data_IF_744028806910
#
_entry.id   IF_744028806910
#
_cell.length_a   1.000
_cell.length_b   1.000
_cell.length_c   1.000
_cell.angle_alpha   90.00
_cell.angle_beta   90.00
_cell.angle_gamma   90.00
#
_symmetry.space_group_name_H-M   'P 1'
#
loop_
_entity.id
_entity.type
_entity.pdbx_description
1 polymer ?
#
# COMPACT_ATOMS: atom_id res chain seq x y z
N UNK A 1 7.45 8.89 -34.26
CA UNK A 1 7.61 7.15 -34.35
C UNK A 1 7.45 6.49 -33.08
N UNK A 2 6.35 5.86 -33.11
CA UNK A 2 6.41 5.44 -31.58
C UNK A 2 6.45 3.83 -31.69
N UNK A 3 6.63 3.09 -31.19
CA UNK A 3 7.04 1.51 -31.09
C UNK A 3 6.59 0.93 -29.69
N UNK A 4 5.84 -0.58 -29.63
CA UNK A 4 6.11 -1.30 -28.85
C UNK A 4 6.95 -1.42 -27.64
N UNK A 5 7.12 -0.83 -26.17
CA UNK A 5 7.89 -1.21 -25.42
C UNK A 5 7.28 -1.99 -24.15
N UNK A 6 7.79 -3.00 -23.35
CA UNK A 6 7.49 -4.24 -22.47
C UNK A 6 6.93 -5.36 -22.94
N UNK A 7 6.92 -6.57 -22.24
CA UNK A 7 6.75 -6.14 -20.74
C UNK A 7 8.07 -6.32 -20.46
N UNK A 8 8.39 -5.51 -19.10
CA UNK A 8 9.57 -5.68 -17.95
C UNK A 8 8.81 -5.21 -17.33
N UNK A 9 10.33 -6.17 -16.13
CA UNK A 9 10.23 -5.56 -14.46
C UNK A 9 9.96 -4.04 -13.97
N UNK A 10 9.01 -4.00 -12.61
CA UNK A 10 8.87 -2.80 -12.59
C UNK A 10 9.01 -2.47 -10.90
N UNK A 11 9.02 -1.08 -10.29
CA UNK A 11 8.85 -0.90 -8.90
C UNK A 11 8.28 -1.29 -7.98
N UNK A 12 7.39 -1.69 -8.55
CA UNK A 12 6.08 -2.30 -8.27
C UNK A 12 5.95 -3.70 -7.32
N UNK A 13 6.82 -4.75 -8.24
CA UNK A 13 7.04 -5.60 -8.17
C UNK A 13 6.35 -6.71 -9.04
N UNK A 14 5.92 -6.03 -9.97
CA UNK A 14 4.79 -6.39 -11.55
C UNK A 14 5.52 -6.45 -12.77
N UNK A 15 4.88 -7.19 -13.73
CA UNK A 15 5.36 -6.75 -14.93
C UNK A 15 4.70 -5.55 -15.60
N UNK A 16 5.26 -4.56 -16.71
CA UNK A 16 4.75 -3.20 -17.04
C UNK A 16 3.80 -4.23 -17.96
N UNK A 17 2.59 -3.54 -18.67
CA UNK A 17 2.03 -4.06 -19.74
C UNK A 17 2.79 -3.48 -20.83
N UNK A 18 2.41 -3.78 -21.98
CA UNK A 18 2.94 -3.38 -23.69
C UNK A 18 2.16 -2.27 -24.08
N UNK A 19 2.88 -1.31 -24.05
CA UNK A 19 2.32 0.23 -25.31
C UNK A 19 3.18 0.83 -25.95
N UNK A 20 2.36 1.42 -26.89
CA UNK A 20 3.56 2.10 -27.52
C UNK A 20 3.65 3.19 -27.12
N UNK A 21 5.28 3.61 -27.08
CA UNK A 21 6.14 4.39 -26.59
C UNK A 21 6.68 5.39 -27.64
N UNK A 22 7.09 6.58 -27.33
CA UNK A 22 8.11 7.15 -28.02
C UNK A 22 9.41 6.83 -28.78
N UNK A 23 10.27 6.39 -29.78
CA UNK A 23 11.74 6.34 -29.71
C UNK A 23 11.97 7.34 -30.06
N UNK A 24 13.60 7.13 -29.31
CA UNK A 24 14.66 7.68 -29.23
C UNK A 24 15.40 7.32 -30.28
N UNK A 25 15.98 7.83 -31.39
CA UNK A 25 17.01 7.07 -32.24
C UNK A 25 18.48 7.54 -31.11
N UNK A 26 19.51 6.89 -30.68
CA UNK A 26 20.78 7.02 -30.45
C UNK A 26 21.76 6.98 -31.77
N UNK A 27 21.92 8.12 -31.88
CA UNK A 27 23.01 8.69 -33.12
C UNK A 27 24.72 8.34 -32.61
N UNK A 28 24.73 8.48 -31.11
CA UNK A 28 26.43 8.02 -31.24
C UNK A 28 26.74 7.73 -29.41
N UNK A 29 27.79 7.13 -29.24
CA UNK A 29 27.54 6.33 -27.72
C UNK A 29 29.19 6.94 -27.96
N UNK A 30 29.26 7.43 -26.61
CA UNK A 30 31.06 8.13 -26.28
C UNK A 30 31.47 7.15 -25.03
N UNK A 31 32.44 7.02 -25.27
CA UNK A 31 32.83 5.91 -23.88
C UNK A 31 34.31 5.63 -23.94
N UNK A 32 35.12 5.83 -22.73
CA UNK A 32 36.42 4.95 -22.29
C UNK A 32 36.49 3.63 -23.13
N UNK A 33 37.91 3.16 -23.30
CA UNK A 33 38.15 1.83 -23.42
C UNK A 33 38.35 1.12 -22.18
N UNK A 34 37.50 0.24 -21.65
CA UNK A 34 36.76 -0.54 -20.87
C UNK A 34 36.07 0.07 -19.81
N UNK A 35 35.42 0.57 -20.49
CA UNK A 35 33.95 1.29 -19.68
C UNK A 35 33.19 0.14 -19.01
N UNK A 36 32.64 0.19 -17.40
CA UNK A 36 32.30 -0.41 -16.99
C UNK A 36 30.82 0.01 -16.87
N UNK A 37 29.44 -0.88 -17.09
CA UNK A 37 28.30 -0.53 -16.85
C UNK A 37 27.32 -0.98 -15.81
N UNK A 38 27.12 -0.30 -15.27
CA UNK A 38 26.42 -0.72 -13.47
C UNK A 38 25.16 -1.07 -14.09
N UNK A 39 24.47 -2.07 -13.80
CA UNK A 39 23.21 -2.05 -14.14
C UNK A 39 22.35 -2.59 -13.24
N UNK A 40 21.16 -2.57 -12.77
CA UNK A 40 20.92 -3.65 -11.68
C UNK A 40 19.06 -4.33 -12.00
N UNK A 41 18.38 -4.85 -11.62
CA UNK A 41 17.14 -5.52 -12.37
C UNK A 41 16.03 -4.55 -11.17
N UNK A 42 15.26 -4.16 -11.55
CA UNK A 42 14.30 -3.85 -11.15
C UNK A 42 12.82 -4.60 -10.84
N UNK A 43 12.76 -4.80 -9.84
CA UNK A 43 11.72 -5.83 -9.10
C UNK A 43 10.97 -6.11 -7.69
N UNK A 44 10.23 -6.51 -7.17
CA UNK A 44 9.71 -6.47 -6.08
C UNK A 44 10.48 -6.05 -5.03
N UNK A 45 10.27 -5.07 -4.17
CA UNK A 45 10.94 -4.72 -2.88
C UNK A 45 10.67 -5.53 -2.41
N UNK A 46 12.42 -6.04 -1.15
CA UNK A 46 13.27 -4.51 -1.39
C UNK A 46 14.11 -4.98 -2.59
N UNK A 47 14.81 -4.08 -3.48
CA UNK A 47 14.77 -4.14 -5.01
C UNK A 47 16.22 -2.38 -4.76
N UNK A 48 16.39 -2.04 -6.33
CA UNK A 48 17.32 -0.76 -6.32
C UNK A 48 16.55 0.35 -5.30
N UNK A 49 15.44 0.54 -5.50
CA UNK A 49 14.91 1.93 -5.93
C UNK A 49 14.63 2.05 -3.93
N UNK A 50 14.53 0.94 -3.24
CA UNK A 50 14.90 0.47 -1.64
C UNK A 50 16.02 1.87 -1.19
N UNK A 51 17.21 1.57 -1.54
CA UNK A 51 18.43 2.56 -1.46
C UNK A 51 17.93 3.70 -1.28
N UNK A 52 17.69 3.99 -2.73
CA UNK A 52 17.32 5.27 -3.21
C UNK A 52 16.38 5.80 -2.21
N UNK A 53 15.32 5.60 -2.00
CA UNK A 53 14.54 5.78 -1.31
C UNK A 53 14.84 6.12 -0.08
N UNK A 54 15.71 4.94 1.02
CA UNK A 54 16.03 5.43 1.51
C UNK A 54 16.95 6.68 2.22
N UNK A 55 17.55 6.73 1.23
CA UNK A 55 18.62 8.17 0.97
C UNK A 55 17.76 9.51 0.38
N UNK A 56 16.78 9.26 -0.38
CA UNK A 56 15.99 10.44 -0.31
C UNK A 56 15.29 11.06 0.57
N UNK A 57 14.59 9.47 1.55
CA UNK A 57 13.73 10.53 2.69
C UNK A 57 14.70 11.07 3.39
N UNK A 58 16.23 10.46 3.97
CA UNK A 58 17.27 10.87 5.11
C UNK A 58 17.27 12.71 4.18
N UNK A 59 17.85 12.72 2.95
CA UNK A 59 17.94 13.91 2.67
C UNK A 59 17.08 14.77 2.70
N UNK A 60 15.65 14.74 2.60
CA UNK A 60 14.48 15.50 2.08
C UNK A 60 13.67 15.84 3.91
N UNK A 61 14.34 14.68 4.58
CA UNK A 61 13.09 14.65 6.06
C UNK A 61 13.42 16.28 6.75
N UNK A 62 14.53 17.28 6.34
CA UNK A 62 14.43 18.38 7.32
C UNK A 62 13.38 19.37 6.35
N UNK A 63 13.22 19.27 5.22
CA UNK A 63 12.30 19.69 4.42
C UNK A 63 11.01 20.11 4.53
N UNK A 64 10.54 18.47 5.08
CA UNK A 64 9.13 18.09 5.18
C UNK A 64 8.24 19.14 5.22
N UNK A 65 8.55 19.50 7.18
CA UNK A 65 8.01 20.30 7.49
C UNK A 65 7.95 21.93 6.88
N UNK A 66 8.64 22.14 5.85
CA UNK A 66 8.62 23.57 5.18
C UNK A 66 7.86 23.70 3.95
N UNK A 67 7.54 22.29 3.45
CA UNK A 67 6.76 22.54 2.36
C UNK A 67 5.91 22.35 2.75
N UNK A 68 4.77 21.08 3.71
CA UNK A 68 3.72 20.56 4.23
C UNK A 68 3.99 20.87 5.59
N UNK A 69 3.07 22.49 6.20
CA UNK A 69 2.09 23.22 6.77
C UNK A 69 1.36 21.74 7.77
N UNK A 70 2.09 21.77 8.67
CA UNK A 70 1.63 20.82 9.69
C UNK A 70 1.91 19.12 9.50
N UNK A 71 2.56 18.83 8.70
CA UNK A 71 3.52 17.55 8.52
C UNK A 71 4.39 17.62 9.05
N UNK A 72 4.76 16.71 9.96
CA UNK A 72 5.76 16.72 10.50
C UNK A 72 6.99 15.38 10.13
N UNK A 73 6.53 14.40 9.38
CA UNK A 73 7.69 13.25 9.20
C UNK A 73 6.45 12.31 7.90
N UNK A 74 7.20 11.87 6.91
CA UNK A 74 6.71 11.02 5.76
C UNK A 74 7.49 9.94 5.42
N UNK A 75 6.78 8.59 4.98
CA UNK A 75 7.01 8.00 4.93
C UNK A 75 6.68 6.98 3.36
N UNK A 76 7.00 7.31 2.67
CA UNK A 76 6.90 6.18 1.28
C UNK A 76 7.22 4.85 1.30
N UNK A 77 6.36 3.67 1.09
CA UNK A 77 6.73 2.84 2.07
C UNK A 77 7.37 2.10 0.71
N UNK A 78 8.54 1.76 0.95
CA UNK A 78 9.32 0.74 0.18
C UNK A 78 8.10 -0.51 -0.61
N UNK A 79 8.59 -1.17 0.76
CA UNK A 79 7.59 -2.78 0.87
C UNK A 79 6.17 -2.44 -0.15
N UNK A 80 5.82 -1.51 0.02
CA UNK A 80 4.24 -1.72 -0.96
C UNK A 80 4.66 -0.77 -2.02
N UNK A 81 5.91 -0.66 -2.75
CA UNK A 81 6.17 0.00 -3.60
C UNK A 81 5.96 1.48 -3.74
N UNK A 82 6.30 1.75 -3.08
CA UNK A 82 6.37 3.57 -2.69
C UNK A 82 5.17 3.88 -2.54
N UNK A 83 4.54 4.52 -3.79
CA UNK A 83 3.32 5.12 -4.17
C UNK A 83 2.26 4.56 -3.86
N UNK A 84 1.73 3.64 -3.91
CA UNK A 84 0.71 2.82 -3.38
C UNK A 84 0.41 3.17 -1.84
N UNK A 85 1.54 3.39 -0.69
CA UNK A 85 1.10 3.85 0.45
C UNK A 85 1.87 4.63 0.73
N UNK A 86 1.76 6.32 1.29
CA UNK A 86 2.32 7.29 1.86
C UNK A 86 1.71 6.80 3.73
N UNK A 87 2.45 6.89 4.21
CA UNK A 87 2.50 7.42 6.16
C UNK A 87 3.36 8.70 6.41
N UNK A 88 2.08 9.28 7.23
CA UNK A 88 2.52 10.78 7.58
C UNK A 88 2.30 10.73 9.61
N UNK A 89 3.09 11.35 9.57
CA UNK A 89 3.22 12.12 11.25
C UNK A 89 2.68 13.60 10.94
N UNK A 90 1.40 14.50 11.31
CA UNK A 90 0.92 15.55 10.96
C UNK A 90 0.29 16.18 12.77
N UNK A 91 0.39 17.52 12.45
CA UNK A 91 -0.82 17.61 13.88
C UNK A 91 -1.96 17.89 13.77
N UNK A 92 -2.76 18.13 14.40
CA UNK A 92 -3.92 18.08 15.15
C UNK A 92 -4.28 19.18 15.84
N UNK A 93 -4.33 20.35 15.92
CA UNK A 93 -4.29 21.54 16.39
C UNK A 93 -5.71 22.78 16.47
N UNK A 94 -6.28 21.99 15.27
CA UNK A 94 -7.66 22.90 15.30
C UNK A 94 -8.48 23.58 15.83
N UNK A 95 -8.70 22.07 16.59
CA UNK A 95 -9.67 22.40 18.04
C UNK A 95 -9.10 21.83 19.25
N UNK A 96 -8.21 22.90 20.18
CA UNK A 96 -7.38 22.76 21.21
C UNK A 96 -8.29 22.89 22.20
N UNK A 97 -9.21 23.07 22.38
CA UNK A 97 -10.48 23.31 23.61
C UNK A 97 -11.46 21.84 23.73
N UNK A 98 -11.30 20.91 22.16
CA UNK A 98 -11.98 19.99 22.48
C UNK A 98 -11.48 18.84 23.70
N UNK A 99 -12.22 18.40 24.41
CA UNK A 99 -12.20 17.44 25.27
C UNK A 99 -11.35 15.98 24.81
N UNK A 100 -12.02 15.97 23.53
CA UNK A 100 -11.09 14.71 22.54
C UNK A 100 -10.48 15.22 21.12
N UNK A 101 -9.50 14.64 20.67
CA UNK A 101 -9.48 15.26 19.33
C UNK A 101 -9.78 14.64 18.13
N UNK A 102 -10.37 14.82 17.25
CA UNK A 102 -10.88 14.53 16.43
C UNK A 102 -10.13 14.68 14.98
N UNK A 103 -10.16 14.50 13.80
CA UNK A 103 -9.24 14.56 12.45
C UNK A 103 -9.69 15.39 11.99
N UNK A 104 -8.90 17.31 12.04
CA UNK A 104 -9.43 17.81 10.97
C UNK A 104 -8.48 18.70 10.03
N UNK A 105 -7.12 19.28 11.50
CA UNK A 105 -6.22 19.43 10.59
C UNK A 105 -5.27 18.02 9.23
N UNK A 106 -5.32 17.25 10.17
CA UNK A 106 -4.95 16.20 9.31
C UNK A 106 -5.50 15.79 8.12
N UNK A 107 -6.62 15.82 7.78
CA UNK A 107 -7.16 15.97 6.65
C UNK A 107 -7.18 17.30 5.85
N UNK A 108 -6.31 18.54 6.48
CA UNK A 108 -5.65 19.35 5.43
C UNK A 108 -4.66 19.07 5.21
N UNK A 109 -4.02 18.17 6.34
CA UNK A 109 -2.60 17.62 5.94
C UNK A 109 -2.70 16.88 4.91
N UNK A 110 -3.33 15.96 4.48
CA UNK A 110 -3.74 14.86 3.82
C UNK A 110 -3.88 15.23 2.15
N UNK A 111 -4.38 16.52 2.36
CA UNK A 111 -4.90 16.76 0.99
C UNK A 111 -3.76 17.68 0.46
N UNK A 112 -2.87 18.43 1.33
CA UNK A 112 -1.55 18.99 0.86
C UNK A 112 -0.69 17.65 0.35
N UNK A 113 -0.56 16.90 0.76
CA UNK A 113 0.71 15.75 0.14
C UNK A 113 -0.09 15.48 -1.25
N UNK A 114 -1.48 15.10 -0.82
CA UNK A 114 -1.74 14.62 -2.58
C UNK A 114 -2.18 15.46 -3.66
N UNK A 115 -1.92 16.68 -3.13
CA UNK A 115 -1.74 18.10 -4.24
C UNK A 115 -0.41 18.44 -4.28
N UNK A 116 0.40 18.06 -3.96
CA UNK A 116 1.84 18.03 -4.17
C UNK A 116 2.30 16.91 -4.81
N UNK A 117 3.47 17.63 -5.86
CA UNK A 117 4.37 17.12 -6.51
C UNK A 117 4.23 15.54 -6.35
N UNK A 118 5.20 14.39 -5.91
CA UNK A 118 5.26 13.00 -5.98
C UNK A 118 4.23 12.56 -5.03
N UNK A 119 4.04 13.39 -4.05
CA UNK A 119 3.15 12.62 -2.92
C UNK A 119 1.83 12.20 -3.58
N UNK A 120 1.70 13.11 -4.74
CA UNK A 120 0.22 13.45 -5.15
C UNK A 120 0.00 11.98 -5.88
N UNK A 121 1.24 10.91 -6.06
CA UNK A 121 0.80 9.80 -6.50
C UNK A 121 0.22 8.44 -5.63
N UNK A 122 0.16 8.93 -4.43
CA UNK A 122 0.14 8.11 -2.97
C UNK A 122 -1.78 7.76 -3.90
N UNK A 123 -1.98 6.34 -3.63
CA UNK A 123 -3.18 5.80 -2.86
C UNK A 123 -3.82 6.13 -1.71
N UNK A 124 -2.98 5.21 -0.80
CA UNK A 124 -3.77 5.26 0.20
C UNK A 124 -2.26 6.29 1.62
N UNK A 125 -3.35 7.21 1.71
CA UNK A 125 -2.26 8.32 2.68
C UNK A 125 -3.28 8.02 4.36
N UNK A 126 -1.86 7.77 5.20
CA UNK A 126 -2.31 7.40 6.15
C UNK A 126 -1.72 8.35 7.18
N UNK A 127 -2.54 8.92 8.23
CA UNK A 127 -2.13 10.20 8.87
C UNK A 127 -2.35 9.78 10.42
N UNK A 128 -1.27 10.15 11.37
CA UNK A 128 -1.82 10.13 12.56
C UNK A 128 -0.81 11.57 13.64
N UNK A 129 -2.04 11.72 14.67
CA UNK A 129 -1.62 13.10 15.04
C UNK A 129 0.00 13.24 16.01
N UNK A 130 0.66 13.82 16.16
CA UNK A 130 2.01 14.06 16.92
C UNK A 130 1.57 14.44 18.02
N UNK A 131 0.55 15.15 18.67
CA UNK A 131 -0.08 15.60 19.87
C UNK A 131 -0.50 14.06 20.45
N UNK A 132 -0.78 12.92 20.13
CA UNK A 132 -1.05 11.56 20.58
C UNK A 132 0.00 11.45 21.42
N UNK A 133 0.85 11.76 20.57
CA UNK A 133 2.18 10.84 20.79
C UNK A 133 3.51 10.73 20.08
N UNK A 134 4.24 11.75 20.60
CA UNK A 134 5.35 12.87 19.92
C UNK A 134 6.01 11.51 19.96
N UNK A 135 6.34 11.06 19.91
CA UNK A 135 7.60 9.72 19.88
C UNK A 135 7.36 8.82 18.65
N UNK A 136 5.98 8.89 18.20
CA UNK A 136 5.21 8.34 17.01
C UNK A 136 6.44 8.54 16.01
N UNK A 137 6.86 7.44 15.16
CA UNK A 137 7.47 7.68 14.01
C UNK A 137 6.56 7.13 12.64
N UNK A 138 6.33 7.23 11.57
CA UNK A 138 6.09 6.50 10.60
C UNK A 138 7.06 5.57 9.85
N UNK A 139 8.18 5.96 10.60
CA UNK A 139 9.22 4.33 9.53
C UNK A 139 9.27 3.79 10.48
N UNK A 140 8.76 3.40 11.55
CA UNK A 140 8.48 2.12 12.86
C UNK A 140 6.78 1.36 12.09
N UNK A 141 6.72 1.21 11.17
CA UNK A 141 5.30 1.04 10.77
C UNK A 141 4.60 -0.63 11.26
N UNK A 142 5.10 -1.32 11.80
CA UNK A 142 4.26 -2.02 12.81
C UNK A 142 3.78 -1.37 13.66
N UNK A 143 4.12 -0.37 14.92
CA UNK A 143 3.60 0.81 15.62
C UNK A 143 2.77 1.77 15.19
N UNK A 144 3.29 2.44 13.80
CA UNK A 144 2.25 3.27 13.32
C UNK A 144 1.33 3.01 13.18
N UNK A 145 1.18 1.10 12.25
CA UNK A 145 -0.20 0.49 11.67
C UNK A 145 -1.03 0.68 13.59
N UNK A 146 -0.47 0.04 14.40
CA UNK A 146 -0.98 0.07 15.96
C UNK A 146 -1.73 0.99 16.56
N UNK A 147 -1.08 2.14 16.58
CA UNK A 147 -1.21 3.60 16.96
C UNK A 147 -2.53 3.90 15.93
N UNK A 148 -2.15 3.96 14.97
CA UNK A 148 -3.41 4.61 13.76
C UNK A 148 -4.74 3.52 14.12
N UNK A 149 -4.92 2.20 14.20
CA UNK A 149 -5.80 1.09 13.94
C UNK A 149 -6.97 1.27 15.31
N UNK A 150 -5.72 1.55 16.61
CA UNK A 150 -6.68 1.96 18.06
C UNK A 150 -7.21 3.06 18.01
N UNK A 151 -7.07 4.01 17.28
CA UNK A 151 -7.89 5.75 17.46
C UNK A 151 -8.55 5.95 15.72
N UNK A 152 -8.39 5.21 14.79
CA UNK A 152 -8.93 5.08 13.48
C UNK A 152 -10.74 4.92 13.57
N UNK A 153 -11.27 6.40 13.60
CA UNK A 153 -13.01 5.98 13.82
C UNK A 153 -13.40 5.66 12.20
N UNK A 154 -13.71 4.50 12.00
CA UNK A 154 -14.13 3.86 10.86
C UNK A 154 -15.44 4.80 10.43
N UNK A 155 -16.08 5.32 11.33
CA UNK A 155 -17.46 6.02 10.39
C UNK A 155 -17.01 7.00 10.38
N UNK A 156 -16.01 8.07 10.37
CA UNK A 156 -16.05 9.30 10.68
C UNK A 156 -14.56 9.85 9.51
N UNK A 157 -13.68 8.22 9.64
CA UNK A 157 -11.75 9.04 8.95
C UNK A 157 -11.61 8.60 8.26
N UNK A 158 -12.47 7.94 7.13
CA UNK A 158 -11.81 7.74 5.62
C UNK A 158 -12.43 8.53 4.95
N UNK A 159 -11.37 9.29 3.99
CA UNK A 159 -11.76 9.77 2.94
C UNK A 159 -11.55 9.46 1.73
N UNK A 160 -12.02 9.23 1.25
CA UNK A 160 -12.29 8.85 -0.65
C UNK A 160 -12.25 9.65 -1.38
N UNK A 161 -11.41 9.94 -2.39
CA UNK A 161 -11.22 10.60 -3.30
C UNK A 161 -11.61 9.55 -5.01
N UNK A 162 -12.50 9.52 -5.66
CA UNK A 162 -12.71 8.85 -6.59
C UNK A 162 -12.58 9.48 -7.71
N UNK A 163 -11.96 8.69 -8.69
CA UNK A 163 -11.55 8.52 -10.57
C UNK A 163 -10.83 10.05 -10.41
N UNK A 164 -9.34 10.11 -9.71
CA UNK A 164 -8.08 10.22 -10.05
C UNK A 164 -7.19 10.09 -10.52
N UNK A 165 -6.25 10.57 -10.83
CA UNK A 165 -4.96 10.01 -11.61
C UNK A 165 -4.12 9.52 -9.90
N UNK A 166 -3.58 8.23 -10.50
CA UNK A 166 -2.44 7.44 -9.86
C UNK A 166 -1.41 7.29 -10.92
N UNK A 167 -0.26 6.27 -10.22
CA UNK A 167 1.39 6.18 -10.86
C UNK A 167 0.68 4.90 -12.06
N UNK A 168 1.08 5.24 -13.22
CA UNK A 168 1.05 5.12 -14.77
C UNK A 168 1.17 3.37 -14.51
N UNK A 169 2.20 3.00 -13.79
CA UNK A 169 2.15 1.74 -13.49
C UNK A 169 1.85 0.50 -12.74
N UNK A 170 0.72 1.56 -11.79
CA UNK A 170 -0.01 0.60 -10.95
C UNK A 170 -1.21 0.70 -11.77
N UNK A 171 -1.52 -0.90 -11.46
CA UNK A 171 -2.64 -1.21 -12.73
C UNK A 171 -3.72 -1.54 -11.77
N UNK A 172 -3.81 -1.30 -10.81
CA UNK A 172 -5.00 -1.67 -10.32
C UNK A 172 -6.02 -0.63 -9.90
N UNK A 173 -6.36 0.34 -10.74
CA UNK A 173 -6.87 1.16 -10.79
C UNK A 173 -7.93 0.58 -11.83
N UNK A 174 -9.34 2.09 -12.30
CA UNK A 174 -10.27 1.55 -13.00
C UNK A 174 -9.51 1.54 -14.02
N UNK A 175 -8.61 2.34 -15.15
CA UNK A 175 -7.56 2.31 -16.29
C UNK A 175 -6.46 2.68 -15.96
N UNK A 176 -5.57 2.82 -17.08
CA UNK A 176 -4.14 3.59 -17.19
C UNK A 176 -4.59 4.96 -16.76
N UNK A 177 -3.35 5.16 -15.97
CA UNK A 177 -3.62 6.47 -14.81
C UNK A 177 -4.88 6.75 -13.85
N UNK A 178 -5.62 5.87 -13.62
CA UNK A 178 -6.81 6.30 -13.55
C UNK A 178 -7.49 5.54 -11.98
N UNK A 179 -7.72 5.82 -11.39
CA UNK A 179 -8.23 5.35 -10.30
C UNK A 179 -8.71 6.44 -8.69
N UNK A 180 -8.39 5.86 -7.21
CA UNK A 180 -8.89 6.27 -6.45
C UNK A 180 -7.93 6.68 -5.62
N UNK A 181 -8.14 7.26 -4.38
CA UNK A 181 -7.06 7.92 -2.87
C UNK A 181 -8.12 7.56 -1.92
N UNK A 182 -7.18 7.52 -0.54
CA UNK A 182 -7.72 7.59 0.63
C UNK A 182 -7.36 7.96 1.59
N UNK A 183 -7.64 9.10 2.45
CA UNK A 183 -7.09 9.37 3.24
C UNK A 183 -7.51 8.51 4.83
N UNK A 184 -6.62 7.77 5.61
CA UNK A 184 -6.82 7.83 7.17
C UNK A 184 -6.54 8.74 7.87
N UNK A 185 -7.01 9.04 9.00
CA UNK A 185 -7.22 10.31 10.03
C UNK A 185 -7.22 9.73 10.91
N UNK A 186 -5.73 9.67 12.26
CA UNK A 186 -6.22 9.09 13.35
C UNK A 186 -5.59 10.10 14.40
N UNK A 187 -6.42 10.83 15.07
CA UNK A 187 -6.52 11.53 16.26
C UNK A 187 -7.26 11.11 17.43
N UNK A 188 -6.76 11.52 19.04
CA UNK A 188 -7.60 11.77 19.77
C UNK A 188 -6.90 10.08 20.52
N UNK A 189 -8.03 10.26 22.15
CA UNK A 189 -7.91 8.67 22.84
C UNK A 189 -7.94 7.30 21.59
N UNK A 190 -7.29 6.22 22.20
CA UNK A 190 -7.78 5.25 21.42
C UNK A 190 -9.39 4.65 21.71
N UNK A 191 -9.88 4.66 21.07
CA UNK A 191 -11.29 3.86 20.55
C UNK A 191 -11.72 2.90 20.70
N UNK A 192 -10.61 1.88 20.76
CA UNK A 192 -10.88 -0.20 20.58
C UNK A 192 -9.40 -0.16 21.07
N UNK A 193 -9.66 -1.59 21.63
CA UNK A 193 -8.52 -2.64 22.08
C UNK A 193 -8.24 -3.18 20.84
N UNK A 194 -6.88 -3.58 20.41
CA UNK A 194 -6.63 -4.41 19.08
C UNK A 194 -6.73 -6.07 19.29
N UNK A 195 -7.74 -6.57 18.75
CA UNK A 195 -7.31 -8.40 19.22
C UNK A 195 -6.16 -8.83 18.67
N UNK A 196 -5.46 -9.81 19.23
CA UNK A 196 -4.05 -10.61 19.46
C UNK A 196 -4.82 -12.09 19.34
N UNK A 197 -5.63 -11.94 18.97
CA UNK A 197 -5.81 -13.74 18.98
C UNK A 197 -7.06 -13.73 17.69
N UNK A 198 -6.86 -14.86 17.20
CA UNK A 198 -7.83 -15.60 15.67
C UNK A 198 -9.06 -15.78 16.29
N UNK A 199 -10.09 -15.16 15.96
CA UNK A 199 -11.32 -15.50 16.61
C UNK A 199 -11.78 -16.49 15.69
N UNK A 200 -13.31 -17.35 16.35
CA UNK A 200 -13.79 -18.20 15.24
C UNK A 200 -14.84 -17.96 14.33
N UNK A 201 -14.31 -18.20 12.88
CA UNK A 201 -14.93 -17.30 12.15
C UNK A 201 -15.75 -18.63 11.13
N UNK A 202 -16.93 -18.03 10.78
CA UNK A 202 -17.78 -18.88 9.58
C UNK A 202 -17.30 -18.13 8.51
N UNK A 203 -16.57 -19.02 7.55
CA UNK A 203 -16.53 -18.13 6.32
C UNK A 203 -17.76 -18.47 5.00
N UNK A 204 -18.15 -17.88 4.37
CA UNK A 204 -18.67 -18.90 3.39
C UNK A 204 -18.00 -19.58 1.81
N UNK A 205 -18.89 -20.23 1.07
CA UNK A 205 -17.88 -20.95 0.21
C UNK A 205 -16.93 -20.23 -0.29
N UNK A 206 -15.57 -20.40 -0.48
CA UNK A 206 -14.71 -20.13 -1.69
C UNK A 206 -13.85 -19.35 -0.84
N UNK A 207 -14.15 -18.85 0.81
CA UNK A 207 -13.20 -17.83 1.34
C UNK A 207 -12.62 -18.91 2.14
N UNK A 208 -11.74 -18.84 3.15
CA UNK A 208 -10.91 -19.74 3.82
C UNK A 208 -9.17 -19.36 4.51
N UNK A 209 -8.95 -20.11 5.49
CA UNK A 209 -7.47 -20.22 5.71
C UNK A 209 -7.68 -18.67 6.36
N UNK A 210 -7.87 -18.34 7.65
CA UNK A 210 -8.23 -16.92 8.40
C UNK A 210 -6.49 -17.14 9.08
N UNK A 211 -5.97 -16.22 9.37
CA UNK A 211 -4.67 -15.67 9.61
C UNK A 211 -4.93 -14.70 10.34
N UNK A 212 -3.99 -14.40 11.72
CA UNK A 212 -3.92 -13.52 12.59
C UNK A 212 -2.44 -12.88 12.12
N UNK A 213 -2.48 -11.82 11.26
CA UNK A 213 -1.05 -11.29 11.09
C UNK A 213 -0.69 -10.04 12.37
N UNK A 214 -1.25 -9.10 12.05
CA UNK A 214 -0.69 -8.14 13.47
C UNK A 214 -2.15 -7.81 14.07
N UNK A 215 -1.75 -7.33 15.53
CA UNK A 215 -2.71 -6.99 16.71
C UNK A 215 -4.06 -5.99 15.55
N UNK A 216 -5.36 -6.20 15.79
CA UNK A 216 -6.31 -5.56 15.01
C UNK A 216 -6.39 -5.84 13.29
N UNK A 217 -5.46 -6.87 12.71
CA UNK A 217 -5.22 -7.59 11.51
C UNK A 217 -5.76 -8.74 11.05
N UNK A 218 -6.36 -9.15 10.25
CA UNK A 218 -6.98 -10.46 10.10
C UNK A 218 -6.47 -10.27 8.44
N UNK A 219 -5.82 -11.70 8.01
CA UNK A 219 -5.89 -12.00 6.50
C UNK A 219 -6.66 -13.16 6.23
N UNK A 220 -7.40 -13.40 4.95
CA UNK A 220 -7.97 -14.49 4.79
C UNK A 220 -7.65 -14.46 3.19
N UNK A 221 -7.96 -15.76 2.99
CA UNK A 221 -7.82 -16.53 1.46
C UNK A 221 -8.94 -16.42 0.49
N UNK A 222 -9.08 -16.00 -0.47
CA UNK A 222 -10.37 -15.68 -1.12
C UNK A 222 -10.08 -16.52 -2.61
N UNK A 223 -11.41 -16.43 -2.95
CA UNK A 223 -11.62 -17.09 -4.46
C UNK A 223 -10.81 -16.28 -5.38
N UNK A 224 -10.73 -16.63 -6.78
CA UNK A 224 -10.06 -16.06 -8.06
C UNK A 224 -10.91 -14.83 -7.98
N UNK A 225 -10.43 -13.82 -8.17
CA UNK A 225 -11.13 -12.80 -8.75
C UNK A 225 -11.56 -12.81 -10.01
N UNK A 226 -13.12 -12.41 -10.37
CA UNK A 226 -13.44 -12.51 -11.57
C UNK A 226 -14.55 -11.49 -12.53
N UNK A 227 -14.57 -10.03 -11.72
CA UNK A 227 -15.20 -9.01 -12.01
C UNK A 227 -14.54 -8.11 -12.75
N UNK A 228 -15.34 -7.39 -13.61
CA UNK A 228 -14.68 -6.12 -14.69
C UNK A 228 -13.99 -5.24 -13.59
N UNK A 229 -13.62 -4.90 -14.05
CA UNK A 229 -12.70 -3.61 -13.71
C UNK A 229 -13.72 -2.32 -13.41
N UNK A 230 -14.12 -0.98 -12.00
CA UNK A 230 -14.71 -0.33 -11.59
C UNK A 230 -16.10 -1.21 -11.32
N UNK A 231 -16.31 -2.34 -11.06
CA UNK A 231 -17.03 -3.12 -10.28
C UNK A 231 -17.15 -4.00 -8.82
N UNK A 232 -17.84 -3.86 -7.85
CA UNK A 232 -17.99 -4.41 -6.68
C UNK A 232 -17.85 -6.38 -7.14
N UNK A 233 -17.15 -6.89 -6.26
CA UNK A 233 -17.25 -8.13 -6.27
C UNK A 233 -18.48 -8.39 -5.57
N UNK A 234 -19.46 -9.19 -6.02
CA UNK A 234 -21.00 -9.88 -4.73
C UNK A 234 -20.44 -10.80 -3.56
N UNK A 235 -19.15 -11.78 -4.14
CA UNK A 235 -18.31 -12.54 -3.15
C UNK A 235 -17.55 -11.96 -1.94
N UNK A 236 -16.96 -10.70 -2.27
CA UNK A 236 -16.97 -9.59 -1.10
C UNK A 236 -18.26 -9.08 -0.46
N UNK A 237 -19.32 -8.70 -0.92
CA UNK A 237 -20.53 -8.43 0.20
C UNK A 237 -20.64 -9.31 0.78
N UNK A 238 -21.01 -10.57 0.03
CA UNK A 238 -21.54 -11.82 0.88
C UNK A 238 -21.05 -12.19 1.94
N UNK A 239 -19.12 -12.24 1.66
CA UNK A 239 -18.14 -12.05 2.86
C UNK A 239 -18.40 -11.21 4.30
N UNK A 240 -18.79 -9.93 4.04
CA UNK A 240 -18.90 -8.73 4.41
C UNK A 240 -20.25 -9.08 5.69
N UNK A 241 -21.35 -9.24 4.50
CA UNK A 241 -22.58 -9.75 5.48
C UNK A 241 -22.35 -10.97 6.50
N UNK A 242 -22.04 -12.04 6.21
CA UNK A 242 -21.54 -13.48 6.84
C UNK A 242 -20.29 -12.59 8.13
N UNK A 243 -20.07 -11.75 7.56
CA UNK A 243 -18.31 -11.74 8.85
C UNK A 243 -19.15 -10.46 9.57
N UNK A 244 -20.11 -9.56 9.39
CA UNK A 244 -20.89 -9.00 10.43
C UNK A 244 -21.62 -9.61 11.63
N UNK A 245 -21.85 -10.74 11.34
CA UNK A 245 -22.51 -11.51 12.06
C UNK A 245 -21.10 -12.06 13.76
N UNK A 246 -20.05 -11.59 12.79
CA UNK A 246 -19.24 -11.90 14.30
C UNK A 246 -18.24 -10.68 14.97
N UNK A 247 -18.13 -11.11 16.33
CA UNK A 247 -17.22 -10.02 16.91
C UNK A 247 -15.92 -9.60 16.29
N UNK A 248 -16.14 -8.67 15.90
CA UNK A 248 -15.12 -8.69 15.02
C UNK A 248 -14.29 -6.50 15.58
N UNK A 249 -15.02 -6.38 16.39
CA UNK A 249 -14.92 -5.11 16.78
C UNK A 249 -13.28 -4.53 17.17
N UNK A 250 -12.14 -5.83 17.51
CA UNK A 250 -10.63 -5.77 17.69
C UNK A 250 -10.15 -5.55 16.24
N UNK A 251 -11.18 -6.02 14.86
CA UNK A 251 -10.10 -6.09 14.02
C UNK A 251 -10.57 -4.97 12.92
N UNK A 252 -9.71 -3.38 13.40
CA UNK A 252 -10.61 -2.52 12.62
C UNK A 252 -10.26 -3.02 10.86
N UNK A 253 -8.78 -3.97 10.38
CA UNK A 253 -8.22 -3.76 9.23
C UNK A 253 -8.74 -5.70 8.89
N UNK A 254 -9.37 -5.87 7.73
CA UNK A 254 -9.55 -7.10 7.18
C UNK A 254 -8.92 -7.04 5.81
N UNK A 255 -7.73 -8.05 5.23
CA UNK A 255 -7.56 -8.28 4.15
C UNK A 255 -7.76 -9.38 3.36
N UNK A 256 -8.45 -9.49 2.11
CA UNK A 256 -8.78 -10.67 1.45
C UNK A 256 -7.75 -10.64 0.49
N UNK A 257 -6.91 -11.98 0.52
CA UNK A 257 -5.76 -12.09 -0.82
C UNK A 257 -5.89 -13.48 -1.39
N UNK A 258 -5.03 -13.73 -2.03
CA UNK A 258 -4.73 -14.68 -3.08
C UNK A 258 -4.68 -16.00 -1.87
N UNK A 259 -3.26 -15.91 -1.11
CA UNK A 259 -2.94 -16.30 -0.26
C UNK A 259 -2.24 -16.04 1.36
N UNK A 260 -3.37 -16.18 1.60
CA UNK A 260 -3.08 -15.61 3.40
C UNK A 260 -1.90 -15.99 3.84
N UNK A 261 -1.27 -17.54 3.67
CA UNK A 261 -0.30 -17.57 4.71
C UNK A 261 1.12 -16.82 3.86
N UNK A 262 0.98 -16.92 2.54
CA UNK A 262 2.46 -15.57 2.26
C UNK A 262 1.88 -14.43 2.10
N UNK A 263 0.67 -13.98 2.50
CA UNK A 263 0.25 -12.58 2.68
C UNK A 263 0.77 -12.16 4.26
N UNK A 264 0.50 -13.31 5.19
CA UNK A 264 0.85 -13.10 6.50
C UNK A 264 1.96 -13.45 7.71
N UNK A 265 2.75 -13.71 6.46
CA UNK A 265 4.17 -14.39 6.45
C UNK A 265 5.30 -13.26 7.38
N UNK A 266 5.04 -11.74 6.52
CA UNK A 266 5.81 -10.84 6.98
C UNK A 266 5.30 -9.42 6.28
N UNK A 267 5.70 -8.27 7.23
CA UNK A 267 5.29 -7.59 7.03
C UNK A 267 5.27 -6.93 5.44
N UNK A 268 6.79 -7.15 4.89
CA UNK A 268 6.91 -6.44 3.61
C UNK A 268 5.58 -7.58 2.86
N UNK A 269 5.68 -8.93 2.66
CA UNK A 269 4.54 -9.59 1.85
C UNK A 269 2.89 -8.51 2.15
N UNK A 270 2.76 -8.45 3.21
CA UNK A 270 1.40 -8.01 3.94
C UNK A 270 1.14 -6.23 3.25
N UNK A 271 2.16 -5.94 3.68
CA UNK A 271 2.23 -4.21 2.46
C UNK A 271 2.02 -4.66 1.43
N UNK A 272 2.71 -5.08 0.28
CA UNK A 272 3.19 -5.64 -0.61
C UNK A 272 1.35 -6.18 -1.50
N UNK A 273 1.37 -7.22 -0.76
CA UNK A 273 -0.02 -7.60 -1.40
C UNK A 273 -1.08 -6.17 -1.23
N UNK A 274 -1.42 -6.22 -0.08
CA UNK A 274 -2.60 -5.09 0.57
C UNK A 274 -2.73 -4.16 -0.64
N UNK A 275 -1.29 -2.87 -0.38
CA UNK A 275 -1.29 -1.47 -1.11
C UNK A 275 -1.07 -1.86 -2.63
N UNK A 276 -0.74 -2.77 -3.13
CA UNK A 276 -0.08 -3.00 -4.61
C UNK A 276 -1.71 -3.42 -5.48
N UNK A 277 -2.39 -4.12 -5.06
CA UNK A 277 -3.48 -4.84 -5.63
C UNK A 277 -4.90 -4.42 -5.35
N UNK A 278 -4.94 -3.24 -4.67
CA UNK A 278 -5.90 -2.73 -4.30
C UNK A 278 -6.17 -1.45 -4.60
N UNK A 279 -7.47 -0.69 -5.82
CA UNK A 279 -7.82 0.44 -5.86
C UNK A 279 -8.77 0.96 -4.56
N UNK A 280 -8.61 1.66 -4.08
CA UNK A 280 -9.18 2.44 -2.38
C UNK A 280 -10.66 2.31 -2.57
N UNK A 281 -10.93 3.03 -3.81
CA UNK A 281 -12.79 3.20 -3.50
C UNK A 281 -13.40 1.99 -4.40
N UNK A 282 -12.63 1.12 -4.76
CA UNK A 282 -13.28 0.03 -5.23
C UNK A 282 -13.35 -1.57 -5.20
N UNK A 283 -12.00 -1.29 -4.08
CA UNK A 283 -11.76 -2.44 -3.40
C UNK A 283 -11.54 -2.35 -1.63
N UNK A 284 -11.96 -1.52 -1.61
CA UNK A 284 -12.65 -1.17 -0.11
C UNK A 284 -14.05 -1.69 0.18
N UNK A 285 -14.64 -2.60 1.20
CA UNK A 285 -15.63 -3.07 1.80
C UNK A 285 -15.65 -2.92 3.26
N UNK A 286 -16.93 -3.09 3.88
CA UNK A 286 -16.77 -2.83 5.17
C UNK A 286 -18.07 -3.81 5.79
N UNK A 287 -17.51 -4.16 6.80
CA UNK A 287 -18.91 -4.68 7.79
C UNK A 287 -19.69 -3.15 8.27
N UNK A 288 -20.65 -4.17 8.66
CA UNK A 288 -22.09 -3.07 8.48
C UNK A 288 -21.46 -1.55 7.78
N UNK A 289 -21.23 -1.30 6.24
CA UNK A 289 -21.27 -0.25 5.71
C UNK A 289 -22.24 0.36 5.55
N UNK A 290 -22.11 1.87 5.28
CA UNK A 290 -23.27 2.66 5.60
C UNK A 290 -22.93 3.90 5.03
N UNK A 291 -23.38 4.98 4.34
CA UNK A 291 -23.64 5.80 3.55
C UNK A 291 -24.06 7.51 4.42
N UNK A 292 -23.84 8.25 4.92
CA UNK A 292 -24.14 9.43 5.45
C UNK A 292 -23.68 10.80 5.12
N UNK A 293 -24.67 11.97 4.45
CA UNK A 293 -24.50 12.95 3.96
C UNK A 293 -23.20 12.36 2.42
N UNK A 294 -23.20 11.76 2.11
CA UNK A 294 -22.03 11.29 1.03
C UNK A 294 -20.92 10.83 1.67
N UNK A 295 -20.34 10.44 2.44
CA UNK A 295 -19.75 10.21 3.85
C UNK A 295 -20.31 8.97 4.11
N UNK A 296 -18.78 7.63 3.46
CA UNK A 296 -18.41 6.42 3.83
C UNK A 296 -18.00 5.81 5.31
N UNK A 297 -18.54 5.04 5.70
CA UNK A 297 -18.13 4.26 6.72
C UNK A 297 -18.41 2.96 7.40
N UNK A 298 -17.51 2.32 7.71
CA UNK A 298 -18.30 0.67 8.40
C UNK A 298 -17.41 0.61 9.90
N UNK A 299 -17.65 -0.39 10.95
CA UNK A 299 -17.36 -1.04 12.08
C UNK A 299 -16.14 -1.47 11.91
N UNK A 300 -15.84 -2.20 10.71
CA UNK A 300 -14.38 -2.57 10.37
C UNK A 300 -14.19 -2.92 8.84
N UNK A 301 -12.93 -2.35 8.13
CA UNK A 301 -12.76 -2.08 6.82
C UNK A 301 -12.73 -3.46 6.59
N UNK A 302 -12.62 -4.18 5.38
CA UNK A 302 -12.40 -5.56 4.36
C UNK A 302 -11.42 -4.80 2.96
N UNK A 303 -10.25 -5.15 2.96
CA UNK A 303 -9.82 -4.41 1.58
C UNK A 303 -9.57 -6.13 0.57
N UNK A 304 -10.05 -6.22 -0.50
CA UNK A 304 -9.46 -6.48 -1.50
C UNK A 304 -8.42 -6.74 -2.10
N UNK A 305 -7.43 -7.51 -1.59
CA UNK A 305 -6.33 -7.38 -1.96
C UNK A 305 -5.89 -8.78 -2.96
N UNK A 306 -6.59 -9.77 -3.51
CA UNK A 306 -6.69 -10.21 -4.85
C UNK A 306 -6.11 -9.90 -5.86
N UNK A 307 -5.41 -10.53 -7.01
CA UNK A 307 -5.35 -10.49 -8.29
C UNK A 307 -6.01 -10.74 -8.81
N UNK A 308 -6.21 -9.27 -9.77
CA UNK A 308 -7.36 -9.16 -10.20
C UNK A 308 -6.98 -9.31 -12.02
N UNK A 309 -8.14 -9.76 -12.55
CA UNK A 309 -7.20 -10.57 -14.05
C UNK A 309 -6.93 -9.84 -14.87
N UNK A 310 -7.40 -8.51 -14.67
CA UNK A 310 -6.68 -6.91 -15.41
C UNK A 310 -4.98 -7.08 -14.76
N UNK A 311 -4.96 -7.60 -13.70
CA UNK A 311 -3.87 -6.79 -13.26
C UNK A 311 -2.54 -7.34 -14.14
N UNK A 312 -1.25 -6.64 -14.05
CA UNK A 312 -0.21 -7.39 -14.69
C UNK A 312 0.54 -8.39 -13.49
N UNK A 313 0.84 -9.22 -14.75
CA UNK A 313 1.50 -10.56 -13.74
C UNK A 313 2.61 -10.08 -12.58
N UNK A 314 2.07 -10.38 -11.65
CA UNK A 314 3.52 -10.66 -10.34
C UNK A 314 4.95 -10.62 -11.34
N UNK A 315 6.04 -10.16 -10.93
CA UNK A 315 7.26 -10.58 -11.26
C UNK A 315 7.55 -11.79 -10.53
N UNK A 316 8.24 -13.11 -11.63
CA UNK A 316 8.68 -14.48 -10.90
C UNK A 316 10.25 -14.45 -11.14
N UNK A 317 10.81 -15.01 -10.20
CA UNK A 317 11.85 -15.37 -10.45
C UNK A 317 12.26 -16.64 -11.37
N UNK A 318 13.17 -16.65 -12.60
CA UNK A 318 13.30 -17.95 -13.35
C UNK A 318 14.16 -19.19 -12.84
N UNK A 319 13.71 -20.19 -12.08
CA UNK A 319 14.58 -21.33 -11.42
C UNK A 319 15.90 -21.58 -12.06
N UNK A 320 16.23 -21.54 -13.35
CA UNK A 320 17.38 -21.59 -14.19
C UNK A 320 18.30 -20.77 -14.19
N UNK A 321 17.81 -19.30 -14.18
CA UNK A 321 18.74 -18.22 -13.61
C UNK A 321 19.13 -18.12 -12.44
N UNK A 322 18.02 -18.36 -11.58
CA UNK A 322 18.72 -18.37 -10.06
C UNK A 322 19.85 -19.24 -10.01
N UNK A 323 19.69 -20.35 -10.47
CA UNK A 323 20.93 -21.52 -10.38
C UNK A 323 22.19 -21.23 -10.90
N UNK A 324 22.02 -20.16 -11.96
CA UNK A 324 23.12 -19.53 -12.34
C UNK A 324 24.04 -18.47 -11.43
N UNK A 325 23.24 -17.66 -10.78
CA UNK A 325 23.49 -17.00 -9.69
C UNK A 325 24.15 -17.48 -8.90
N UNK A 326 23.45 -18.66 -8.52
CA UNK A 326 24.34 -19.28 -7.27
C UNK A 326 25.43 -20.49 -7.74
N UNK A 327 25.53 -20.22 -9.26
CA UNK A 327 27.10 -20.72 -9.22
C UNK A 327 27.90 -19.82 -9.61
N UNK A 328 27.47 -18.95 -9.58
CA UNK A 328 28.67 -17.43 -10.01
C UNK A 328 29.30 -17.20 -8.19
N UNK A 329 28.58 -17.58 -7.18
CA UNK A 329 28.39 -17.46 -5.84
C UNK A 329 29.41 -18.49 -4.74
N UNK A 330 29.56 -19.69 -5.82
CA UNK A 330 30.52 -20.79 -5.58
C UNK A 330 31.77 -20.37 -5.14
N UNK A 331 33.01 -20.95 -4.50
CA UNK A 331 34.37 -21.07 -4.01
C UNK A 331 34.73 -20.54 -5.74
N UNK A 332 35.43 -19.41 -5.57
CA UNK A 332 36.62 -19.18 -6.56
C UNK A 332 35.97 -18.99 -7.94
N UNK A 333 34.59 -18.46 -8.17
CA UNK A 333 33.78 -17.57 -8.85
C UNK A 333 33.73 -16.36 -8.45
N UNK A 334 33.23 -15.02 -9.24
CA UNK A 334 33.44 -14.15 -8.96
C UNK A 334 32.67 -13.38 -8.15
N UNK A 335 31.40 -13.93 -8.02
CA UNK A 335 30.46 -13.72 -6.54
C UNK A 335 30.45 -13.93 -5.53
N UNK A 336 31.65 -15.28 -5.02
CA UNK A 336 32.07 -15.26 -3.84
C UNK A 336 32.06 -14.67 -2.43
N UNK A 337 31.62 -14.54 -1.94
CA UNK A 337 31.67 -13.85 -0.54
C UNK A 337 31.24 -12.60 -1.11
N UNK A 338 30.65 -12.39 -1.44
CA UNK A 338 29.57 -11.22 -2.49
C UNK A 338 27.83 -11.29 -2.42
N UNK A 339 27.45 -12.44 -2.35
CA UNK A 339 26.10 -13.16 -1.99
C UNK A 339 26.07 -14.61 -1.26
#
# INVERSE_FOLDING_TARGET
MQKPEGPFGDHLGYYSLAHDFPVMRVTEVLHRAGAIWPFTTVGRPPQEDTMFGAFIHELTAELVPQVFGGVHEVHAVDAAGVHPLLLAVGSERYVPYAGDRQPQELITNGLSLLGTTQTSLSKYVILAAREDDPGLSCHDVPGFFRHVLERLDLSRDLHFITRTTMDTLDYSGISLNQGSKVLWTAAGSPKRALATTLPGLSLPDGFSNPRFFAPGMLVLSGPPHAQPRDTFDPAMENLCQILARADLQGFPLIVVADDADFTAESWDNFLWVTFTRSDPATDTYGLNGFTHCKHWGCTSMVVDARLKTYHAPALSSVAEIEKKVDELALPGRPLYGII
#
